data_IF_211435824076
#
_entry.id   IF_211435824076
#
_cell.length_a   1.000
_cell.length_b   1.000
_cell.length_c   1.000
_cell.angle_alpha   90.00
_cell.angle_beta   90.00
_cell.angle_gamma   90.00
#
_symmetry.space_group_name_H-M   'P 1'
#
loop_
_entity.id
_entity.type
_entity.pdbx_description
1 polymer ?
#
# COMPACT_ATOMS: atom_id res chain seq x y z
N UNK A 1 -6.46 11.45 25.01
CA UNK A 1 -8.26 10.88 24.52
C UNK A 1 -7.96 9.66 23.91
N UNK A 2 -8.25 8.35 24.32
CA UNK A 2 -8.21 7.38 24.10
C UNK A 2 -8.80 7.48 22.38
N UNK A 3 -7.75 6.63 21.74
CA UNK A 3 -8.44 6.53 19.96
C UNK A 3 -9.89 5.98 19.83
N UNK A 4 -10.43 6.78 18.83
CA UNK A 4 -12.01 6.16 18.89
C UNK A 4 -11.93 5.16 17.76
N UNK A 5 -11.80 3.49 18.11
CA UNK A 5 -11.60 2.44 16.94
C UNK A 5 -13.19 3.15 16.23
N UNK A 6 -12.78 2.77 14.76
CA UNK A 6 -14.00 3.09 13.29
C UNK A 6 -14.21 1.45 13.70
N UNK A 7 -15.72 2.10 13.33
CA UNK A 7 -16.90 1.48 12.40
C UNK A 7 -16.96 0.90 11.13
N UNK A 8 -17.38 -0.11 11.36
CA UNK A 8 -17.63 -1.09 9.52
C UNK A 8 -17.88 0.07 8.54
N UNK A 9 -18.84 0.94 8.87
CA UNK A 9 -19.19 1.74 8.03
C UNK A 9 -18.44 2.74 7.31
N UNK A 10 -17.03 3.45 8.34
CA UNK A 10 -16.15 4.01 8.17
C UNK A 10 -15.04 3.59 7.57
N UNK A 11 -15.04 2.74 7.50
CA UNK A 11 -14.17 1.45 6.82
C UNK A 11 -14.41 1.37 5.37
N UNK A 12 -16.09 1.29 5.11
CA UNK A 12 -16.32 1.40 3.59
C UNK A 12 -16.79 2.26 3.38
N UNK A 13 -16.78 3.45 3.91
CA UNK A 13 -16.74 4.89 3.27
C UNK A 13 -15.47 5.17 2.59
N UNK A 14 -14.15 4.41 3.16
CA UNK A 14 -12.67 4.67 2.08
C UNK A 14 -12.99 3.91 0.51
N UNK A 15 -14.05 3.44 0.02
CA UNK A 15 -14.33 2.79 -0.86
C UNK A 15 -14.75 3.77 -1.38
N UNK A 16 -15.26 4.78 -1.05
CA UNK A 16 -15.65 6.46 -2.20
C UNK A 16 -14.72 7.02 -2.65
N UNK A 17 -14.74 7.07 -3.85
CA UNK A 17 -13.88 7.97 -4.76
C UNK A 17 -14.09 9.54 -4.24
N UNK A 18 -13.02 10.02 -3.73
CA UNK A 18 -12.88 11.76 -3.09
C UNK A 18 -13.02 12.20 -4.44
N UNK A 19 -13.51 13.64 -3.91
CA UNK A 19 -13.92 14.75 -5.27
C UNK A 19 -12.69 15.48 -6.06
N UNK A 20 -12.56 15.80 -6.95
CA UNK A 20 -11.29 16.21 -7.78
C UNK A 20 -10.71 15.37 -8.56
N UNK A 21 -10.09 16.37 -9.40
CA UNK A 21 -8.61 15.46 -10.48
C UNK A 21 -8.00 14.33 -9.96
N UNK A 22 -7.73 13.45 -11.04
CA UNK A 22 -6.71 12.50 -10.73
C UNK A 22 -5.44 13.04 -10.92
N UNK A 23 -4.57 12.65 -9.81
CA UNK A 23 -2.82 13.22 -10.27
C UNK A 23 -2.00 12.70 -10.72
N UNK A 24 -2.35 11.34 -11.02
CA UNK A 24 -1.81 9.65 -11.68
C UNK A 24 -2.95 8.87 -12.09
N UNK A 25 -2.45 8.57 -12.91
CA UNK A 25 -3.08 6.65 -13.43
C UNK A 25 -2.10 5.74 -13.13
N UNK A 26 -2.61 4.86 -12.50
CA UNK A 26 -1.76 3.86 -12.42
C UNK A 26 -2.73 2.24 -12.78
N UNK A 27 -2.67 1.01 -12.58
CA UNK A 27 -2.88 -0.09 -12.57
C UNK A 27 -2.62 -1.34 -12.10
N UNK A 28 -3.21 -2.09 -10.97
CA UNK A 28 -2.37 -2.41 -10.30
C UNK A 28 -3.18 -4.16 -10.86
N UNK A 29 -2.47 -4.85 -11.27
CA UNK A 29 -2.61 -6.59 -11.84
C UNK A 29 -1.96 -7.45 -11.00
N UNK A 30 -2.33 -8.77 -11.34
CA UNK A 30 -1.89 -10.05 -10.72
C UNK A 30 -2.00 -10.09 -9.08
N UNK A 31 -3.14 -9.45 -8.24
CA UNK A 31 -2.77 -9.00 -7.17
C UNK A 31 -2.85 -10.68 -6.34
N UNK A 32 -2.00 -10.80 -5.33
CA UNK A 32 -2.33 -11.65 -4.43
C UNK A 32 -1.92 -11.48 -3.08
N UNK A 33 -3.11 -11.79 -2.52
CA UNK A 33 -2.66 -11.21 -0.77
C UNK A 33 -3.23 -12.56 -0.16
N UNK A 34 -1.61 -12.42 1.11
CA UNK A 34 -1.07 -13.42 1.61
C UNK A 34 -1.48 -12.30 3.12
N UNK A 35 -1.94 -12.92 4.20
CA UNK A 35 -2.20 -12.34 5.75
C UNK A 35 -1.95 -13.56 6.66
N UNK A 36 -1.13 -12.91 7.44
CA UNK A 36 -0.64 -13.83 8.68
C UNK A 36 -1.39 -13.48 10.07
N UNK A 37 -2.05 -14.00 10.87
CA UNK A 37 -2.56 -12.90 12.40
C UNK A 37 -1.28 -13.23 12.96
N UNK A 38 -1.44 -11.76 13.63
CA UNK A 38 -0.17 -11.38 14.76
C UNK A 38 -1.04 -10.95 16.09
N UNK A 39 0.15 -11.47 16.96
CA UNK A 39 -0.62 -10.32 18.10
C UNK A 39 -0.66 -8.61 18.34
N UNK A 40 -1.74 -8.01 18.05
CA UNK A 40 -1.88 -7.18 18.42
C UNK A 40 -0.66 -5.79 19.12
N UNK A 41 -0.78 -6.24 20.06
CA UNK A 41 0.50 -5.51 20.90
C UNK A 41 1.77 -5.34 20.62
N UNK A 42 2.00 -6.08 19.53
CA UNK A 42 3.52 -6.74 18.98
C UNK A 42 3.22 -5.46 17.50
N UNK A 43 2.29 -5.78 16.84
CA UNK A 43 2.08 -4.78 15.90
C UNK A 43 2.34 -2.57 16.29
N UNK A 44 1.34 -2.80 17.56
CA UNK A 44 1.26 -1.47 17.90
C UNK A 44 2.91 -1.30 18.36
N UNK A 45 3.24 -2.08 18.85
CA UNK A 45 5.07 -1.67 19.48
C UNK A 45 5.76 -1.05 18.41
N UNK A 46 5.38 -1.33 16.70
CA UNK A 46 5.93 -0.64 15.94
C UNK A 46 5.48 0.41 15.14
N UNK A 47 4.26 1.21 15.23
CA UNK A 47 3.73 2.03 15.24
C UNK A 47 4.38 3.56 14.96
N UNK A 48 3.99 4.11 14.63
CA UNK A 48 4.31 5.91 15.00
C UNK A 48 3.75 6.26 15.81
N UNK A 49 3.55 7.14 17.04
CA UNK A 49 2.87 7.72 17.84
C UNK A 49 1.58 8.26 17.12
N UNK A 50 0.26 8.30 17.77
CA UNK A 50 -1.15 8.33 16.74
C UNK A 50 -1.65 7.80 15.54
N UNK A 51 -0.62 6.50 15.61
CA UNK A 51 -1.32 5.66 15.16
C UNK A 51 -1.91 4.32 15.87
N UNK A 52 -2.68 3.53 15.71
CA UNK A 52 -3.40 2.72 16.88
C UNK A 52 -3.83 1.34 15.37
N UNK A 53 -3.33 0.25 16.40
CA UNK A 53 -3.70 -1.12 15.66
C UNK A 53 -5.08 -1.34 14.82
N UNK A 54 -5.60 -1.55 14.09
CA UNK A 54 -7.18 -2.06 13.83
C UNK A 54 -6.92 -3.62 13.74
N UNK A 55 -7.81 -3.88 14.68
CA UNK A 55 -8.07 -5.76 14.59
C UNK A 55 -9.21 -6.08 14.02
N UNK A 56 -9.41 -7.22 13.60
CA UNK A 56 -10.64 -8.12 13.19
C UNK A 56 -10.78 -9.25 14.04
N UNK A 57 -11.78 -9.87 14.64
CA UNK A 57 -11.93 -10.54 15.76
C UNK A 57 -10.84 -10.66 16.59
N UNK A 58 -10.05 -9.50 17.15
CA UNK A 58 -9.68 -9.44 18.23
C UNK A 58 -7.62 -9.65 17.89
N UNK A 59 -7.81 -10.10 16.60
CA UNK A 59 -6.39 -9.96 16.39
C UNK A 59 -6.00 -9.06 14.90
N UNK A 60 -4.74 -8.94 14.97
CA UNK A 60 -3.84 -7.90 14.02
C UNK A 60 -3.75 -8.71 12.72
N UNK A 61 -3.55 -7.87 11.57
CA UNK A 61 -3.37 -8.75 10.32
C UNK A 61 -1.98 -8.40 9.97
N UNK A 62 -1.06 -8.88 9.11
CA UNK A 62 0.31 -8.47 8.31
C UNK A 62 -0.31 -8.71 7.39
N UNK A 63 -0.66 -7.98 5.94
CA UNK A 63 -0.71 -8.55 4.65
C UNK A 63 0.85 -8.20 3.82
N UNK A 64 0.97 -9.42 3.03
CA UNK A 64 1.91 -9.21 2.23
C UNK A 64 1.65 -9.39 0.95
N UNK A 65 1.48 -8.23 0.24
CA UNK A 65 0.67 -8.25 -0.99
C UNK A 65 1.63 -7.60 -2.23
N UNK A 66 1.95 -8.63 -3.00
CA UNK A 66 2.78 -8.79 -4.33
C UNK A 66 1.76 -8.36 -5.36
N UNK A 67 2.02 -7.47 -6.62
CA UNK A 67 1.30 -7.36 -7.81
C UNK A 67 2.18 -6.30 -8.66
N UNK A 68 1.52 -6.32 -10.14
CA UNK A 68 2.08 -5.74 -11.48
C UNK A 68 1.70 -4.24 -11.00
N UNK A 69 2.28 -3.16 -10.93
CA UNK A 69 2.29 -1.71 -11.23
C UNK A 69 2.70 -1.61 -12.41
N UNK A 70 1.20 -1.39 -13.77
CA UNK A 70 1.41 -1.30 -14.79
C UNK A 70 1.12 0.37 -14.97
N UNK A 71 0.99 0.81 -16.33
CA UNK A 71 1.14 2.09 -17.15
C UNK A 71 1.35 3.41 -15.48
N UNK A 72 1.98 3.49 -14.96
CA UNK A 72 1.97 4.31 -13.86
C UNK A 72 2.30 5.59 -14.52
N UNK A 73 1.74 6.32 -14.40
CA UNK A 73 2.03 8.17 -15.19
C UNK A 73 1.38 9.48 -14.72
N UNK A 74 2.07 10.51 -14.58
CA UNK A 74 0.97 11.64 -14.19
C UNK A 74 0.10 11.99 -15.13
N UNK A 75 -0.78 12.79 -14.54
CA UNK A 75 -2.03 13.20 -15.80
C UNK A 75 -1.28 13.99 -16.65
N UNK A 76 -1.73 14.12 -18.25
CA UNK A 76 -0.97 14.69 -19.22
C UNK A 76 0.73 14.24 -20.26
N UNK A 77 0.43 13.24 -19.57
CA UNK A 77 2.05 12.21 -19.63
C UNK A 77 1.72 10.99 -20.19
N UNK A 78 2.45 10.66 -20.97
CA UNK A 78 1.87 8.77 -21.66
C UNK A 78 2.86 8.34 -21.16
N UNK A 79 2.44 6.40 -20.57
CA UNK A 79 3.20 5.82 -20.11
C UNK A 79 4.89 5.67 -20.89
N UNK A 80 5.81 5.60 -19.94
CA UNK A 80 7.35 5.61 -20.56
C UNK A 80 7.63 3.96 -20.52
N UNK A 81 7.84 3.22 -21.62
CA UNK A 81 8.06 1.76 -21.70
C UNK A 81 9.46 1.78 -20.70
N UNK A 82 9.02 0.41 -19.57
CA UNK A 82 10.21 -0.06 -19.13
C UNK A 82 10.15 1.19 -17.58
N UNK A 83 9.57 2.01 -17.58
CA UNK A 83 10.07 2.97 -16.14
C UNK A 83 7.88 3.07 -16.00
N UNK A 84 7.18 2.99 -16.63
CA UNK A 84 5.56 2.43 -15.99
C UNK A 84 5.58 1.15 -15.65
N UNK A 85 6.54 0.49 -15.93
CA UNK A 85 6.11 -1.12 -15.39
C UNK A 85 6.91 -1.54 -14.56
N UNK A 86 6.52 -2.09 -13.42
CA UNK A 86 7.21 -2.85 -12.15
C UNK A 86 6.75 -3.75 -11.03
N UNK A 87 7.26 -4.96 -10.53
CA UNK A 87 6.51 -5.18 -9.45
C UNK A 87 6.79 -4.45 -8.30
N UNK A 88 5.86 -4.70 -7.35
CA UNK A 88 5.57 -3.77 -6.05
C UNK A 88 5.08 -4.90 -5.06
N UNK A 89 5.74 -4.93 -3.66
CA UNK A 89 5.26 -6.12 -2.67
C UNK A 89 4.90 -4.83 -1.61
N UNK A 90 3.82 -4.76 -1.04
CA UNK A 90 3.44 -4.17 0.25
C UNK A 90 3.40 -5.00 1.57
N UNK A 91 4.22 -4.74 2.53
CA UNK A 91 4.35 -5.45 3.86
C UNK A 91 3.58 -4.46 4.74
N UNK A 92 2.60 -4.62 5.02
CA UNK A 92 1.38 -3.39 5.38
C UNK A 92 0.49 -4.31 6.71
N UNK A 93 0.35 -3.39 7.84
CA UNK A 93 -0.67 -3.75 8.66
C UNK A 93 -2.17 -2.59 8.39
N UNK A 94 -3.03 -3.17 9.17
CA UNK A 94 -4.26 -2.24 9.39
C UNK A 94 -4.23 -1.17 10.82
N UNK A 95 -4.84 0.11 10.44
CA UNK A 95 -4.83 1.00 11.31
C UNK A 95 -5.38 1.84 11.26
N UNK A 96 -5.89 2.41 12.56
CA UNK A 96 -6.53 4.14 12.72
C UNK A 96 -5.80 5.35 13.05
N UNK A 97 -5.99 6.18 12.85
CA UNK A 97 -5.67 7.28 13.86
C UNK A 97 -6.38 7.71 14.82
N UNK A 98 -5.81 8.91 15.92
CA UNK A 98 -6.53 9.84 16.98
C UNK A 98 -7.97 9.45 16.70
N UNK A 99 -8.60 10.46 15.48
CA UNK A 99 -9.36 10.13 14.94
C UNK A 99 -10.54 9.20 14.44
N UNK A 100 -10.11 8.09 14.79
CA UNK A 100 -10.74 6.51 14.01
C UNK A 100 -10.75 6.80 12.49
N UNK A 101 -9.71 7.49 11.84
CA UNK A 101 -10.08 7.16 10.81
C UNK A 101 -9.24 5.97 9.98
N UNK A 102 -9.82 5.25 9.10
CA UNK A 102 -9.02 3.95 8.98
C UNK A 102 -7.87 3.83 8.41
N UNK A 103 -7.16 3.37 8.05
CA UNK A 103 -5.86 3.36 6.70
C UNK A 103 -4.77 1.73 6.86
N UNK A 104 -4.07 2.39 6.37
CA UNK A 104 -3.00 1.03 6.06
C UNK A 104 -1.66 1.36 6.33
N UNK A 105 -0.80 1.24 7.15
CA UNK A 105 0.47 0.82 7.59
C UNK A 105 1.69 0.27 6.76
N UNK A 106 2.72 0.95 5.88
CA UNK A 106 3.44 0.04 5.18
C UNK A 106 5.08 -0.21 5.91
N UNK A 107 5.17 -0.92 6.48
CA UNK A 107 6.67 -1.69 7.06
C UNK A 107 7.38 -1.42 5.92
N UNK A 108 7.09 -1.82 5.05
CA UNK A 108 8.12 -1.74 3.86
C UNK A 108 7.10 -1.62 2.11
N UNK A 109 7.73 -1.39 1.62
CA UNK A 109 7.14 -0.98 -0.28
C UNK A 109 8.71 -1.75 -1.44
N UNK A 110 8.45 -2.73 -1.34
CA UNK A 110 9.39 -3.35 -2.04
C UNK A 110 9.56 -3.10 -3.61
N UNK A 111 10.32 -2.57 -4.20
CA UNK A 111 10.37 -2.73 -5.96
C UNK A 111 11.44 -2.58 -6.47
N UNK A 112 11.57 -3.61 -7.45
CA UNK A 112 12.08 -4.36 -8.32
C UNK A 112 12.72 -2.78 -9.54
N UNK A 113 12.25 -1.77 -9.25
CA UNK A 113 12.64 -0.57 -10.25
C UNK A 113 13.50 0.61 -9.66
N UNK A 114 14.53 0.60 -9.37
CA UNK A 114 15.24 1.91 -8.99
C UNK A 114 15.53 2.92 -8.94
N UNK A 115 14.84 3.28 -10.19
CA UNK A 115 14.77 4.87 -10.28
C UNK A 115 13.25 5.43 -10.17
N UNK A 116 12.39 4.33 -9.96
CA UNK A 116 10.94 4.66 -9.53
C UNK A 116 10.99 4.59 -8.07
N UNK A 117 12.17 3.94 -7.34
CA UNK A 117 12.30 4.31 -6.26
C UNK A 117 13.16 4.60 -5.67
N UNK A 118 13.74 5.70 -6.15
CA UNK A 118 14.24 7.21 -5.89
C UNK A 118 13.07 7.87 -5.90
N UNK A 119 12.63 8.15 -7.18
CA UNK A 119 11.69 8.84 -7.16
C UNK A 119 10.54 9.69 -6.39
N UNK A 120 10.04 8.06 -5.92
CA UNK A 120 9.32 7.87 -4.90
C UNK A 120 9.18 8.34 -3.29
N UNK A 121 10.67 7.91 -3.44
CA UNK A 121 11.42 8.18 -1.86
C UNK A 121 11.66 9.79 -1.38
N UNK A 122 11.91 10.24 -2.92
CA UNK A 122 12.21 11.78 -2.48
C UNK A 122 10.72 12.93 -2.63
N UNK A 123 9.71 12.25 -3.35
CA UNK A 123 8.39 13.17 -3.56
C UNK A 123 7.25 12.38 -2.11
N UNK A 124 7.11 11.14 -1.93
CA UNK A 124 6.19 10.68 -1.64
C UNK A 124 6.72 9.95 0.21
N UNK A 125 7.79 10.31 0.92
CA UNK A 125 7.96 9.96 1.77
C UNK A 125 8.14 8.42 2.25
N UNK A 126 7.67 7.98 1.41
CA UNK A 126 7.21 6.38 1.78
C UNK A 126 8.64 5.60 1.82
N UNK A 127 8.27 4.15 2.75
CA UNK A 127 9.77 3.56 2.85
C UNK A 127 9.92 2.07 2.20
N UNK A 128 10.15 2.95 0.61
CA UNK A 128 10.37 2.21 -0.45
C UNK A 128 11.68 1.56 -0.38
N UNK A 129 11.23 0.31 -0.76
CA UNK A 129 13.33 -0.83 -0.51
C UNK A 129 13.26 -1.19 -1.94
N UNK A 130 14.38 -1.48 -2.38
CA UNK A 130 15.05 -1.89 -3.25
C UNK A 130 15.18 -3.62 -3.32
N UNK A 131 14.25 -4.27 -3.93
CA UNK A 131 13.98 -5.93 -3.81
C UNK A 131 14.19 -6.36 -5.43
N UNK A 132 15.16 -7.69 -5.75
CA UNK A 132 15.68 -8.26 -6.69
C UNK A 132 14.20 -9.03 -6.37
N UNK A 133 13.40 -9.07 -7.60
CA UNK A 133 11.72 -9.66 -7.90
C UNK A 133 11.63 -10.32 -9.20
N UNK A 134 11.36 -11.39 -9.45
CA UNK A 134 11.26 -12.07 -10.48
C UNK A 134 9.67 -12.97 -10.17
N UNK A 135 8.76 -12.88 -11.68
CA UNK A 135 7.52 -13.42 -11.20
C UNK A 135 7.02 -13.77 -13.04
N UNK A 136 6.70 -15.31 -12.64
CA UNK A 136 6.47 -15.64 -14.10
C UNK A 136 4.36 -15.90 -13.47
N UNK A 137 4.38 -15.56 -14.89
CA UNK A 137 2.49 -15.38 -15.34
C UNK A 137 1.93 -14.35 -15.06
N UNK A 138 0.67 -14.28 -15.36
CA UNK A 138 -0.19 -13.14 -15.12
C UNK A 138 -0.42 -11.51 -15.31
N UNK A 139 0.75 -11.14 -15.51
CA UNK A 139 0.93 -9.81 -16.77
C UNK A 139 0.35 -9.41 -18.09
N UNK A 140 -0.60 -9.78 -18.12
CA UNK A 140 -1.28 -9.30 -19.70
C UNK A 140 -0.73 -8.15 -20.38
N UNK A 141 0.77 -7.80 -20.76
CA UNK A 141 1.44 -6.87 -21.07
C UNK A 141 2.55 -6.43 -20.74
N UNK A 142 3.83 -7.93 -21.36
CA UNK A 142 5.09 -7.32 -21.40
C UNK A 142 5.33 -7.68 -22.88
N UNK A 143 5.36 -6.91 -23.69
CA UNK A 143 5.74 -6.95 -25.00
C UNK A 143 6.07 -5.57 -25.19
#
# INVERSE_FOLDING_TARGET
MDAVTPTDDLRLEMRVRPAGRPVMFQRWSGLLFLHWRMNPEEIQRRLPHGLHVDTFGGKAWVGVVPFFMERIRPVGIPAVPWLSWFLELNVRTYVYDDKGRPGVWFFSLDCNQPVAVEFARKIFHLPYQHAAMNAEGAGGGVR
#
